data_IF_957601711546
#
_entry.id   IF_957601711546
#
_cell.length_a   1.000
_cell.length_b   1.000
_cell.length_c   1.000
_cell.angle_alpha   90.00
_cell.angle_beta   90.00
_cell.angle_gamma   90.00
#
_symmetry.space_group_name_H-M   'P 1'
#
loop_
_entity.id
_entity.type
_entity.pdbx_description
1 polymer ?
#
# COMPACT_ATOMS: atom_id res chain seq x y z
N UNK A 1 -19.11 15.65 46.78
CA UNK A 1 -19.05 15.25 45.27
C UNK A 1 -18.25 15.77 44.49
N UNK A 2 -17.38 16.21 44.05
CA UNK A 2 -16.17 16.78 43.32
C UNK A 2 -16.45 16.13 42.02
N UNK A 3 -16.68 17.22 41.19
CA UNK A 3 -16.85 16.89 39.78
C UNK A 3 -15.31 16.89 39.41
N UNK A 4 -15.09 15.67 38.91
CA UNK A 4 -13.89 15.32 38.30
C UNK A 4 -13.63 16.23 36.52
N UNK A 5 -13.28 17.37 37.10
CA UNK A 5 -13.02 18.08 35.40
C UNK A 5 -12.42 17.76 34.74
N UNK A 6 -13.54 17.07 33.60
CA UNK A 6 -12.78 16.72 32.49
C UNK A 6 -11.07 17.25 32.18
N UNK A 7 -9.88 16.43 32.92
CA UNK A 7 -8.80 16.40 32.19
C UNK A 7 -8.78 16.97 30.93
N UNK A 8 -8.48 18.25 30.55
CA UNK A 8 -8.19 19.00 29.45
C UNK A 8 -6.61 18.45 28.84
N UNK A 9 -6.81 17.95 27.43
CA UNK A 9 -6.14 17.01 27.10
C UNK A 9 -4.90 17.76 27.27
N UNK A 10 -3.93 17.33 28.01
CA UNK A 10 -2.34 18.20 28.27
C UNK A 10 -1.98 18.11 27.49
N UNK A 11 -1.24 18.64 26.34
CA UNK A 11 0.17 18.61 25.24
C UNK A 11 0.84 18.55 25.89
N UNK A 12 1.55 16.92 25.83
CA UNK A 12 2.81 16.60 26.73
C UNK A 12 4.02 17.12 25.34
N UNK A 13 4.33 18.50 26.39
CA UNK A 13 5.48 19.37 25.71
C UNK A 13 6.64 18.53 25.19
N UNK A 14 6.74 17.41 25.81
CA UNK A 14 8.60 16.59 25.66
C UNK A 14 8.18 16.12 24.40
N UNK A 15 7.14 15.87 23.72
CA UNK A 15 7.20 15.19 22.63
C UNK A 15 7.65 16.41 21.07
N UNK A 16 7.66 16.25 19.97
CA UNK A 16 8.04 16.74 19.01
C UNK A 16 6.85 17.47 18.34
N UNK A 17 6.69 19.17 18.11
CA UNK A 17 6.10 19.39 17.04
C UNK A 17 6.10 19.73 15.86
N UNK A 18 5.14 19.30 14.91
CA UNK A 18 5.56 19.25 13.54
C UNK A 18 4.29 19.55 12.60
N UNK A 19 4.12 21.11 12.94
CA UNK A 19 3.31 22.03 12.02
C UNK A 19 2.21 22.16 13.08
N UNK A 20 0.82 21.56 12.95
CA UNK A 20 -0.25 21.15 13.69
C UNK A 20 -0.56 19.83 14.54
N UNK A 21 0.61 19.44 14.38
CA UNK A 21 0.51 18.26 14.97
C UNK A 21 1.41 17.86 15.80
N UNK A 22 1.21 17.24 17.19
CA UNK A 22 2.13 16.79 18.58
C UNK A 22 2.19 15.25 18.36
N UNK A 23 3.89 15.22 18.20
CA UNK A 23 4.05 13.98 18.30
C UNK A 23 3.89 13.47 19.76
N UNK A 24 4.18 11.91 20.14
CA UNK A 24 4.31 11.26 21.10
C UNK A 24 6.15 10.99 21.60
N UNK A 25 6.06 11.29 22.86
CA UNK A 25 7.53 10.98 23.24
C UNK A 25 8.41 10.29 22.80
N UNK A 26 10.03 10.71 21.95
CA UNK A 26 10.44 9.20 20.98
C UNK A 26 10.60 9.31 19.71
N UNK A 27 9.34 10.17 19.23
CA UNK A 27 8.93 9.72 17.72
C UNK A 27 9.88 10.96 17.51
N UNK A 28 10.50 10.69 16.48
CA UNK A 28 11.46 11.40 15.49
C UNK A 28 10.93 12.23 13.86
N UNK A 29 11.62 13.39 13.71
CA UNK A 29 11.11 13.33 12.28
C UNK A 29 11.14 12.88 11.27
N UNK A 30 12.25 11.75 11.34
CA UNK A 30 12.44 10.64 10.60
C UNK A 30 11.17 9.94 10.37
N UNK A 31 10.87 9.49 11.54
CA UNK A 31 9.28 8.56 11.61
C UNK A 31 8.19 9.27 10.64
N UNK A 32 8.21 10.34 10.88
CA UNK A 32 6.94 10.81 10.39
C UNK A 32 7.27 11.47 8.78
N UNK A 33 7.77 11.31 8.43
CA UNK A 33 8.46 11.65 6.88
C UNK A 33 8.55 10.21 6.33
N UNK A 34 9.07 8.98 7.07
CA UNK A 34 8.37 7.72 6.71
C UNK A 34 7.37 7.38 7.20
N UNK A 35 6.19 7.77 7.42
CA UNK A 35 4.87 7.56 8.06
C UNK A 35 4.38 8.09 6.53
N UNK A 36 4.61 9.43 6.48
CA UNK A 36 4.27 10.30 5.39
C UNK A 36 4.14 9.48 3.82
N UNK A 37 5.61 8.99 3.77
CA UNK A 37 5.91 8.17 2.31
C UNK A 37 4.94 6.70 2.23
N UNK A 38 4.97 6.37 3.43
CA UNK A 38 4.24 5.12 3.92
C UNK A 38 2.59 5.37 3.11
N UNK A 39 2.26 6.57 3.78
CA UNK A 39 1.30 6.87 3.33
C UNK A 39 0.81 6.87 1.81
N UNK A 40 1.55 7.58 1.44
CA UNK A 40 1.85 7.80 -0.01
C UNK A 40 1.22 6.75 -1.36
N UNK A 41 2.73 5.58 -0.20
CA UNK A 41 2.86 5.13 -1.54
C UNK A 41 1.76 3.57 -1.15
N UNK A 42 1.74 3.20 0.04
CA UNK A 42 1.24 1.64 0.27
C UNK A 42 -0.34 1.54 -0.62
N UNK A 43 -1.10 2.32 -0.06
CA UNK A 43 -2.58 3.02 -1.07
C UNK A 43 -2.39 3.41 -2.75
N UNK A 44 -1.61 3.95 -2.88
CA UNK A 44 -1.05 4.08 -4.21
C UNK A 44 -1.01 2.43 -4.66
N UNK A 45 0.09 1.84 -4.46
CA UNK A 45 0.50 0.50 -5.01
C UNK A 45 -0.91 -0.28 -4.72
N UNK A 46 -2.02 -0.48 -3.45
CA UNK A 46 -3.01 -1.23 -3.94
C UNK A 46 -3.75 -0.87 -4.84
N UNK A 47 -4.08 0.41 -5.11
CA UNK A 47 -4.91 0.37 -6.22
C UNK A 47 -4.15 0.28 -7.56
N UNK A 48 -3.05 0.20 -7.81
CA UNK A 48 -2.31 0.10 -9.15
C UNK A 48 -2.80 -1.26 -9.32
N UNK A 49 -2.80 -2.22 -8.55
CA UNK A 49 -3.45 -3.56 -8.66
C UNK A 49 -4.67 -3.96 -9.64
N UNK A 50 -5.38 -2.79 -10.15
CA UNK A 50 -6.43 -2.57 -10.96
C UNK A 50 -6.26 -1.90 -12.07
N UNK A 51 -5.25 -1.98 -12.31
CA UNK A 51 -4.83 -1.40 -13.49
C UNK A 51 -3.70 -2.03 -15.02
N UNK A 52 -2.61 -2.28 -13.26
CA UNK A 52 -1.45 -3.53 -14.11
C UNK A 52 -2.04 -4.63 -14.03
N UNK A 53 -3.28 -5.28 -13.30
CA UNK A 53 -3.75 -6.72 -14.20
C UNK A 53 -4.39 -6.71 -15.09
N UNK A 54 -4.90 -6.02 -15.81
CA UNK A 54 -5.70 -5.78 -17.35
C UNK A 54 -4.35 -5.90 -17.96
N UNK A 55 -3.12 -5.01 -17.82
CA UNK A 55 -1.86 -4.46 -18.72
C UNK A 55 -1.47 -6.17 -19.24
N UNK A 56 -1.02 -6.70 -18.22
CA UNK A 56 -0.32 -8.13 -18.08
C UNK A 56 -1.53 -9.25 -18.73
N UNK A 57 -2.83 -9.24 -18.50
CA UNK A 57 -4.06 -10.26 -19.23
C UNK A 57 -3.98 -9.74 -20.56
N UNK A 58 -3.40 -8.64 -20.96
CA UNK A 58 -3.74 -7.94 -22.47
C UNK A 58 -2.44 -8.43 -22.81
N UNK A 59 -1.13 -7.67 -22.23
CA UNK A 59 0.04 -8.12 -23.03
C UNK A 59 0.57 -9.46 -23.04
N UNK A 60 0.36 -9.97 -22.35
CA UNK A 60 1.23 -11.12 -21.58
C UNK A 60 0.68 -12.23 -22.21
N UNK A 61 -0.80 -12.63 -21.80
CA UNK A 61 -1.14 -13.68 -21.56
C UNK A 61 -2.16 -13.32 -22.88
N UNK A 62 -2.58 -12.40 -23.55
CA UNK A 62 -3.69 -12.17 -24.82
C UNK A 62 -4.96 -12.76 -24.43
N UNK A 63 -5.54 -12.35 -23.17
CA UNK A 63 -6.88 -13.05 -22.57
C UNK A 63 -7.92 -11.88 -23.38
N UNK A 64 -8.97 -12.47 -23.96
CA UNK A 64 -10.07 -11.96 -24.51
C UNK A 64 -10.94 -10.69 -23.81
N UNK A 65 -10.87 -9.49 -24.04
CA UNK A 65 -11.36 -8.70 -23.18
C UNK A 65 -13.17 -9.28 -22.58
N UNK A 66 -13.59 -10.08 -23.03
CA UNK A 66 -14.91 -10.61 -22.76
C UNK A 66 -14.64 -11.05 -21.12
N UNK A 67 -13.42 -11.88 -21.41
CA UNK A 67 -13.43 -12.93 -20.07
C UNK A 67 -12.62 -12.17 -18.82
N UNK A 68 -11.80 -11.04 -19.47
CA UNK A 68 -10.97 -10.33 -18.30
C UNK A 68 -11.41 -9.60 -16.83
N UNK A 69 -13.13 -9.47 -17.23
CA UNK A 69 -13.66 -8.98 -15.91
C UNK A 69 -14.02 -9.77 -15.09
N UNK A 70 -14.11 -10.77 -15.50
CA UNK A 70 -14.76 -12.09 -14.64
C UNK A 70 -13.47 -12.69 -13.66
N UNK A 71 -12.32 -12.83 -14.91
CA UNK A 71 -10.76 -13.22 -14.18
C UNK A 71 -10.54 -12.31 -12.81
N UNK A 72 -10.49 -10.96 -13.47
CA UNK A 72 -10.38 -9.95 -12.39
C UNK A 72 -11.39 -9.95 -11.03
N UNK A 73 -12.02 -10.23 -11.10
CA UNK A 73 -13.43 -10.70 -10.17
C UNK A 73 -12.86 -11.95 -9.34
N UNK A 74 -12.40 -13.01 -10.14
CA UNK A 74 -11.87 -14.32 -9.10
C UNK A 74 -10.41 -13.66 -8.50
N UNK A 75 -10.01 -13.19 -8.88
CA UNK A 75 -8.55 -12.63 -8.85
C UNK A 75 -8.52 -11.48 -7.55
N UNK A 76 -9.94 -11.09 -7.32
CA UNK A 76 -9.86 -9.99 -6.23
C UNK A 76 -10.27 -10.82 -5.17
N UNK A 77 -11.06 -12.38 -5.39
CA UNK A 77 -11.62 -13.14 -4.11
C UNK A 77 -10.41 -14.23 -3.81
N UNK A 78 -9.64 -14.22 -4.69
CA UNK A 78 -8.24 -15.09 -4.26
C UNK A 78 -7.34 -14.11 -3.44
N UNK A 79 -7.33 -12.55 -3.42
CA UNK A 79 -6.64 -11.44 -2.55
C UNK A 79 -7.46 -11.55 -1.54
N UNK A 80 -8.73 -11.51 -1.43
CA UNK A 80 -9.26 -11.30 -0.51
C UNK A 80 -9.10 -12.88 0.87
N UNK A 81 -9.37 -13.68 0.61
CA UNK A 81 -9.24 -14.76 0.85
C UNK A 81 -7.90 -15.03 1.40
N UNK A 82 -6.75 -14.70 0.60
CA UNK A 82 -5.51 -14.84 1.26
C UNK A 82 -5.05 -14.26 2.15
N UNK A 83 -5.73 -12.73 2.22
CA UNK A 83 -5.51 -11.44 2.76
C UNK A 83 -6.27 -11.78 4.54
N UNK A 84 -7.57 -12.16 4.76
CA UNK A 84 -8.02 -12.85 5.47
C UNK A 84 -7.21 -14.24 6.67
N UNK A 85 -6.88 -15.33 5.48
CA UNK A 85 -5.84 -16.27 6.32
C UNK A 85 -4.50 -15.70 7.03
N UNK A 86 -4.10 -14.39 6.39
CA UNK A 86 -2.48 -14.09 6.52
C UNK A 86 -2.89 -13.03 7.85
N UNK A 87 -3.84 -12.31 8.12
CA UNK A 87 -4.48 -11.63 9.25
C UNK A 87 -3.78 -12.33 10.39
N UNK A 88 -4.18 -13.40 10.61
CA UNK A 88 -3.71 -14.08 12.51
C UNK A 88 -2.99 -14.02 12.34
N UNK A 89 -1.70 -14.05 11.90
CA UNK A 89 -0.10 -14.30 11.44
C UNK A 89 0.61 -13.18 11.21
N UNK A 90 0.10 -12.05 10.83
CA UNK A 90 0.80 -10.97 10.80
C UNK A 90 0.18 -10.27 12.21
N UNK A 91 -0.94 -10.35 13.17
CA UNK A 91 -0.77 -9.82 14.76
C UNK A 91 0.84 -10.55 14.79
N UNK A 92 0.78 -11.52 15.45
CA UNK A 92 1.65 -12.50 16.05
C UNK A 92 3.09 -11.93 15.58
N UNK A 93 2.91 -11.77 14.45
CA UNK A 93 4.48 -11.39 13.50
C UNK A 93 5.10 -9.58 14.05
N UNK A 94 3.57 -8.77 14.07
CA UNK A 94 3.79 -7.50 14.81
C UNK A 94 4.63 -7.30 15.81
N UNK A 95 4.05 -8.35 17.19
CA UNK A 95 4.58 -8.32 18.24
C UNK A 95 6.17 -8.82 18.37
N UNK A 96 6.85 -9.50 17.56
CA UNK A 96 7.83 -10.01 17.26
C UNK A 96 8.72 -9.31 16.46
N UNK A 97 8.64 -8.76 15.60
CA UNK A 97 9.71 -8.40 14.28
C UNK A 97 9.52 -6.82 14.78
N UNK A 98 8.04 -5.98 15.43
CA UNK A 98 7.90 -4.85 15.87
C UNK A 98 6.87 -4.29 14.33
N UNK A 99 6.30 -3.29 14.53
CA UNK A 99 5.25 -2.62 13.54
C UNK A 99 6.00 -2.32 12.55
N UNK A 100 6.85 -1.34 12.55
CA UNK A 100 7.57 -0.51 11.68
C UNK A 100 8.43 -2.11 10.74
N UNK A 101 9.05 -2.99 11.41
CA UNK A 101 9.74 -3.99 10.55
C UNK A 101 8.91 -4.56 9.71
N UNK A 102 7.91 -5.17 10.70
CA UNK A 102 6.84 -6.12 9.91
C UNK A 102 6.02 -4.83 8.67
N UNK A 103 5.84 -3.95 9.15
CA UNK A 103 5.53 -2.65 7.79
C UNK A 103 5.97 -2.83 6.58
N UNK A 104 7.88 -2.74 6.61
CA UNK A 104 8.77 -2.65 5.81
C UNK A 104 8.99 -3.88 4.63
N UNK A 105 8.64 -4.82 5.00
CA UNK A 105 8.97 -6.72 5.14
C UNK A 105 7.28 -6.52 4.09
N UNK A 106 6.28 -6.35 4.96
CA UNK A 106 5.15 -6.45 3.85
C UNK A 106 5.14 -5.16 2.72
N UNK A 107 5.71 -4.13 2.67
CA UNK A 107 5.67 -3.87 1.42
C UNK A 107 6.43 -4.14 0.56
N UNK A 108 7.60 -4.91 0.90
CA UNK A 108 8.43 -5.54 -0.09
C UNK A 108 8.28 -6.75 -0.76
N UNK A 109 7.42 -7.64 -0.05
CA UNK A 109 6.63 -8.46 0.18
C UNK A 109 5.45 -8.11 -1.10
N UNK A 110 5.35 -7.25 -0.78
CA UNK A 110 3.99 -7.13 -2.15
C UNK A 110 4.77 -6.55 -3.66
N UNK A 111 5.75 -5.90 -3.40
CA UNK A 111 6.71 -5.30 -4.41
C UNK A 111 6.64 -6.37 -5.06
N UNK A 112 7.45 -7.45 -4.82
CA UNK A 112 8.16 -8.67 -5.21
C UNK A 112 6.42 -9.79 -6.07
N UNK A 113 5.69 -9.58 -5.59
CA UNK A 113 4.27 -9.90 -6.22
C UNK A 113 4.06 -9.02 -7.51
N UNK A 114 4.12 -7.51 -7.45
CA UNK A 114 4.35 -7.08 -8.94
C UNK A 114 5.83 -7.09 -9.57
N UNK A 115 6.64 -6.84 -9.09
CA UNK A 115 8.10 -7.32 -10.00
C UNK A 115 7.73 -8.57 -10.60
N UNK A 116 7.19 -10.02 -10.16
CA UNK A 116 6.83 -11.28 -11.25
C UNK A 116 5.29 -11.29 -11.70
N UNK A 117 4.71 -10.34 -11.25
CA UNK A 117 3.11 -10.92 -12.26
C UNK A 117 3.40 -10.33 -13.59
N UNK A 118 4.07 -9.64 -14.24
CA UNK A 118 4.38 -9.47 -15.55
C UNK A 118 4.64 -10.50 -16.28
N UNK A 119 5.42 -11.53 -15.73
CA UNK A 119 5.99 -12.75 -15.87
C UNK A 119 5.96 -13.80 -16.02
N UNK A 120 4.15 -13.91 -15.68
CA UNK A 120 2.78 -14.98 -15.67
C UNK A 120 2.88 -14.89 -17.09
N UNK A 121 3.33 -16.57 -17.31
CA UNK A 121 2.89 -17.42 -18.78
C UNK A 121 1.48 -18.27 -18.92
N UNK A 122 0.90 -18.04 -17.43
CA UNK A 122 -0.42 -18.39 -17.11
C UNK A 122 -1.37 -18.19 -15.95
N UNK A 123 -2.24 -18.00 -16.35
CA UNK A 123 -3.59 -17.39 -15.27
C UNK A 123 -3.59 -18.33 -14.21
N UNK A 124 -3.13 -19.72 -13.75
CA UNK A 124 -2.64 -20.27 -12.49
C UNK A 124 -1.22 -19.26 -11.64
N UNK A 125 -0.54 -18.62 -12.77
CA UNK A 125 0.72 -18.27 -12.20
C UNK A 125 0.01 -16.95 -11.46
N UNK A 126 -1.05 -16.11 -11.97
CA UNK A 126 -1.59 -15.02 -12.18
C UNK A 126 -1.72 -15.21 -10.38
N UNK A 127 -2.16 -16.05 -10.21
CA UNK A 127 -3.34 -16.32 -8.25
C UNK A 127 -2.48 -16.93 -7.74
N UNK A 128 -1.25 -17.15 -7.82
CA UNK A 128 -0.18 -17.33 -7.30
C UNK A 128 0.79 -16.01 -6.94
N UNK A 129 1.35 -15.05 -7.37
CA UNK A 129 1.77 -14.03 -7.38
C UNK A 129 0.58 -13.17 -6.94
N UNK A 130 -0.89 -13.52 -6.89
CA UNK A 130 -2.07 -12.60 -6.00
C UNK A 130 -1.83 -12.94 -4.65
N UNK A 131 -1.21 -14.48 -4.65
CA UNK A 131 -1.31 -14.27 -2.82
C UNK A 131 0.00 -14.01 -2.25
N UNK A 132 0.96 -13.82 -3.04
CA UNK A 132 2.16 -13.06 -2.56
C UNK A 132 2.00 -11.68 -2.31
N UNK A 133 1.46 -10.55 -3.03
CA UNK A 133 1.00 -9.92 -3.36
C UNK A 133 -0.31 -9.28 -2.24
N UNK A 134 -1.09 -10.52 -2.06
CA UNK A 134 -2.19 -10.28 -0.38
C UNK A 134 -1.49 -10.59 1.02
N UNK A 135 -0.62 -10.90 1.15
CA UNK A 135 0.11 -11.25 1.88
C UNK A 135 1.18 -9.77 2.69
N UNK A 136 1.47 -9.52 1.36
CA UNK A 136 2.42 -8.16 1.18
C UNK A 136 1.14 -7.03 1.60
N UNK A 137 0.41 -7.39 1.41
CA UNK A 137 -0.68 -5.89 1.59
C UNK A 137 -1.73 -5.91 3.03
N UNK A 138 -1.67 -7.12 3.29
CA UNK A 138 -1.96 -7.21 4.72
C UNK A 138 -1.14 -6.86 5.56
N UNK A 139 -0.35 -7.24 5.93
CA UNK A 139 1.25 -6.99 6.61
C UNK A 139 1.73 -5.55 6.81
N UNK A 140 1.44 -5.05 5.24
CA UNK A 140 1.90 -3.03 4.94
C UNK A 140 0.70 -2.29 5.64
N UNK A 141 -0.45 -2.34 4.92
CA UNK A 141 -1.91 -1.86 5.25
C UNK A 141 -2.53 -1.78 7.01
N UNK A 142 -2.09 -3.23 7.47
CA UNK A 142 -2.25 -3.37 9.01
C UNK A 142 -1.89 -2.64 9.59
N UNK A 143 -0.09 -2.46 9.38
CA UNK A 143 0.78 -2.27 10.35
C UNK A 143 0.94 -0.57 9.75
N UNK A 144 0.47 0.11 8.80
CA UNK A 144 0.36 1.26 8.46
C UNK A 144 -0.73 1.74 9.17
N UNK A 145 -2.09 1.13 10.00
CA UNK A 145 -3.16 1.67 10.27
C UNK A 145 -3.18 1.91 11.74
N UNK A 146 -1.68 0.99 12.21
CA UNK A 146 -1.01 0.97 13.45
C UNK A 146 -0.48 2.33 14.32
N UNK A 147 0.75 2.61 12.74
CA UNK A 147 1.25 3.60 13.20
C UNK A 147 0.86 4.77 13.41
N UNK A 148 -0.14 5.11 12.36
CA UNK A 148 -0.86 6.46 12.39
C UNK A 148 -1.78 6.36 13.68
N UNK A 149 -1.80 5.60 14.67
CA UNK A 149 -2.67 5.34 15.81
C UNK A 149 -1.74 5.76 17.08
N UNK A 150 -0.09 5.29 16.95
CA UNK A 150 0.58 5.14 17.85
C UNK A 150 1.50 6.86 17.99
N UNK A 151 1.74 7.41 16.60
CA UNK A 151 2.34 8.51 16.60
C UNK A 151 2.12 9.46 16.96
N UNK A 152 0.49 10.06 17.17
CA UNK A 152 0.52 10.97 17.49
C UNK A 152 0.25 11.41 18.76
N UNK A 153 -0.03 12.34 19.33
CA UNK A 153 -1.05 12.58 20.52
C UNK A 153 -2.18 12.93 20.49
N UNK A 154 -3.34 12.39 21.27
CA UNK A 154 -4.80 12.04 21.12
C UNK A 154 -5.48 13.27 20.96
N UNK A 155 -4.63 14.73 21.12
CA UNK A 155 -4.97 15.94 20.48
C UNK A 155 -4.68 16.20 19.25
N UNK A 156 -3.75 15.61 18.27
CA UNK A 156 -3.41 15.75 17.12
C UNK A 156 -3.79 14.39 16.14
N UNK A 157 -4.79 12.94 16.80
CA UNK A 157 -5.03 12.14 16.45
C UNK A 157 -5.72 12.34 14.58
N UNK A 158 -6.65 12.74 15.02
CA UNK A 158 -7.88 13.60 13.47
C UNK A 158 -7.06 14.32 13.01
N UNK A 159 -6.04 15.18 13.13
CA UNK A 159 -4.74 16.06 11.96
C UNK A 159 -4.40 14.73 11.46
N UNK A 160 -3.70 13.66 12.22
CA UNK A 160 -2.66 12.99 11.16
C UNK A 160 -3.00 11.89 10.58
N UNK A 161 -4.67 11.64 11.29
CA UNK A 161 -5.81 10.58 10.11
C UNK A 161 -6.08 11.43 9.03
N UNK A 162 -6.28 12.88 8.77
CA UNK A 162 -6.84 13.80 7.97
C UNK A 162 -5.27 13.77 6.89
N UNK A 163 -4.02 13.86 7.23
CA UNK A 163 -2.90 13.87 6.68
C UNK A 163 -2.69 12.64 5.93
N UNK A 164 -2.49 11.31 6.87
CA UNK A 164 -2.42 9.86 5.84
C UNK A 164 -3.63 9.96 5.08
N UNK A 165 -4.84 10.13 4.97
CA UNK A 165 -5.92 10.47 4.07
C UNK A 165 -5.66 10.80 2.82
N UNK A 166 -4.91 12.67 2.88
CA UNK A 166 -4.59 13.06 1.66
C UNK A 166 -3.66 12.92 1.63
N UNK A 167 -2.35 12.26 1.76
CA UNK A 167 -1.68 11.43 1.36
C UNK A 167 -1.81 10.24 0.24
N UNK A 168 -2.77 9.55 1.22
CA UNK A 168 -3.42 7.98 0.39
C UNK A 168 -4.34 8.54 -1.09
N UNK A 169 -4.92 9.49 -1.02
CA UNK A 169 -5.24 10.12 -1.99
C UNK A 169 -4.32 10.63 -2.96
N UNK A 170 -3.48 11.74 -2.72
CA UNK A 170 -2.10 11.48 -3.45
C UNK A 170 -1.83 10.67 -4.13
N UNK A 171 -1.48 9.76 -3.49
CA UNK A 171 -0.68 8.36 -3.92
C UNK A 171 -1.44 7.77 -4.77
N UNK A 172 -2.84 7.13 -4.56
CA UNK A 172 -3.77 7.38 -6.04
C UNK A 172 -3.64 7.66 -6.77
N UNK A 173 -3.58 9.35 -7.19
CA UNK A 173 -3.26 9.41 -8.02
C UNK A 173 -1.83 9.54 -8.78
N UNK A 174 -0.57 9.46 -7.92
CA UNK A 174 0.22 9.60 -8.50
C UNK A 174 0.82 7.90 -9.14
N UNK A 175 0.36 7.12 -8.24
CA UNK A 175 0.10 5.74 -8.59
C UNK A 175 -0.48 5.11 -9.56
N UNK A 176 -1.62 5.33 -9.78
CA UNK A 176 -3.19 4.26 -10.43
C UNK A 176 -3.06 5.53 -11.77
N UNK A 177 -3.17 6.90 -11.39
CA UNK A 177 -3.68 7.51 -12.68
C UNK A 177 -1.62 7.82 -13.36
N UNK A 178 -0.89 8.16 -12.53
CA UNK A 178 0.16 8.77 -13.63
C UNK A 178 1.29 7.96 -14.04
N UNK A 179 1.57 6.79 -12.88
CA UNK A 179 2.13 5.33 -13.40
C UNK A 179 0.98 4.58 -14.11
N UNK A 180 -0.10 4.23 -13.74
CA UNK A 180 -1.36 3.07 -14.38
C UNK A 180 -1.36 3.35 -15.67
N UNK A 181 -2.01 4.88 -15.62
CA UNK A 181 -3.10 5.29 -16.96
C UNK A 181 -2.14 6.08 -18.09
N UNK A 182 -0.98 7.00 -17.44
CA UNK A 182 -0.63 7.49 -18.53
C UNK A 182 0.66 6.67 -18.91
N UNK A 183 1.78 5.91 -17.90
CA UNK A 183 2.88 5.90 -18.34
C UNK A 183 2.60 5.06 -20.14
N UNK A 184 1.84 3.45 -19.95
CA UNK A 184 1.15 2.79 -20.95
C UNK A 184 1.30 3.45 -22.08
N UNK A 185 0.46 4.53 -22.61
CA UNK A 185 0.50 4.83 -23.46
C UNK A 185 1.78 6.34 -23.99
N UNK A 186 2.36 6.16 -23.01
CA UNK A 186 3.48 7.19 -23.30
C UNK A 186 4.70 6.48 -23.57
N UNK A 187 4.92 4.99 -22.97
CA UNK A 187 5.96 4.23 -23.64
C UNK A 187 5.82 3.33 -24.95
N UNK A 188 4.43 2.79 -24.99
CA UNK A 188 4.00 2.75 -26.39
C UNK A 188 4.41 2.96 -27.18
N UNK A 189 4.12 4.95 -27.73
CA UNK A 189 4.37 6.08 -28.22
C UNK A 189 6.13 6.29 -28.55
N UNK A 190 6.81 5.94 -27.58
CA UNK A 190 8.42 6.22 -27.85
C UNK A 190 8.49 4.53 -28.41
N UNK A 191 7.83 3.81 -28.75
CA UNK A 191 8.31 2.69 -29.74
C UNK A 191 8.44 1.17 -28.81
N UNK A 192 7.93 1.23 -27.60
CA UNK A 192 8.30 -0.17 -26.79
C UNK A 192 7.26 -0.85 -26.94
N UNK A 193 7.40 -2.09 -27.10
CA UNK A 193 6.41 -3.48 -27.23
C UNK A 193 5.22 -3.42 -26.19
N UNK A 194 4.21 -4.18 -26.44
CA UNK A 194 3.26 -4.46 -25.07
C UNK A 194 3.59 -5.08 -23.97
N UNK A 195 4.27 -5.69 -24.31
CA UNK A 195 4.60 -6.66 -22.81
C UNK A 195 6.18 -5.83 -22.64
N UNK A 196 7.06 -5.26 -23.13
CA UNK A 196 8.25 -4.12 -22.58
C UNK A 196 7.33 -3.22 -21.27
N UNK A 197 6.37 -2.36 -22.23
CA UNK A 197 5.54 -1.31 -21.61
C UNK A 197 4.92 -1.99 -20.10
N UNK A 198 4.60 -3.41 -20.28
CA UNK A 198 3.77 -3.71 -18.81
C UNK A 198 4.93 -4.09 -17.70
N UNK A 199 5.91 -5.03 -18.43
CA UNK A 199 7.21 -5.21 -16.81
C UNK A 199 7.80 -3.82 -17.02
N UNK A 200 8.03 -2.97 -17.51
CA UNK A 200 8.76 -1.57 -16.98
C UNK A 200 8.21 -0.76 -16.04
N UNK A 201 6.60 -0.71 -16.41
CA UNK A 201 5.61 0.07 -15.27
C UNK A 201 5.55 -0.85 -14.15
N UNK A 202 5.65 -2.35 -13.63
CA UNK A 202 5.62 -3.54 -13.04
C UNK A 202 7.08 -3.06 -12.43
N UNK A 203 8.01 -2.95 -13.06
CA UNK A 203 9.53 -3.05 -12.30
C UNK A 203 9.54 -1.53 -11.66
N UNK A 204 8.85 -0.52 -11.99
CA UNK A 204 8.95 0.98 -12.06
C UNK A 204 8.03 1.02 -10.49
N UNK A 205 6.87 0.04 -10.26
CA UNK A 205 5.78 0.49 -9.49
C UNK A 205 6.54 -0.54 -7.93
N UNK A 206 7.57 -1.70 -8.56
CA UNK A 206 8.45 -2.52 -7.01
C UNK A 206 9.10 -1.53 -6.56
N UNK A 207 9.91 0.02 -7.41
CA UNK A 207 10.68 0.40 -6.32
C UNK A 207 10.19 1.87 -5.75
N UNK A 208 8.92 2.34 -5.77
CA UNK A 208 8.19 2.90 -4.86
C UNK A 208 8.28 2.22 -3.70
#
# INVERSE_FOLDING_TARGET
MTVEHPALMQVDKSGMKFGPIWLVSGITRTHLYAYMYAALTTIGLLTFVNTGTPLVMNSTLNIPLAEQGALSGYLVIATEIAQFLVFGIVGVLADRIGRRGLFSLGLFVMGLGYLFYPFADSVPELFVYRVIYAAGLAASTGMLGTIIADYPQDVSRGKTVALGGMLNGLGVIFVAILIGNRLPPALSNAGFDAVEVTRIIHVFVFLL
#
